data_IF_873324638832
#
_entry.id   IF_873324638832
#
_cell.length_a   1.000
_cell.length_b   1.000
_cell.length_c   1.000
_cell.angle_alpha   90.00
_cell.angle_beta   90.00
_cell.angle_gamma   90.00
#
_symmetry.space_group_name_H-M   'P 1'
#
loop_
_entity.id
_entity.type
_entity.pdbx_description
1 polymer ?
#
# COMPACT_ATOMS: atom_id res chain seq x y z
N UNK A 1 9.01 31.94 -6.10
CA UNK A 1 8.79 31.50 -7.48
C UNK A 1 7.61 30.33 -6.63
N UNK A 2 6.46 30.29 -7.04
CA UNK A 2 5.56 28.84 -6.66
C UNK A 2 5.89 27.73 -7.54
N UNK A 3 6.73 26.88 -7.46
CA UNK A 3 6.46 25.38 -7.92
C UNK A 3 5.08 24.63 -7.52
N UNK A 4 4.08 24.40 -8.24
CA UNK A 4 2.81 23.92 -8.09
C UNK A 4 2.68 22.70 -7.80
N UNK A 5 2.45 21.62 -6.49
CA UNK A 5 2.07 20.45 -6.51
C UNK A 5 1.78 19.57 -7.74
N UNK A 6 1.73 20.53 -8.59
CA UNK A 6 0.69 19.20 -9.68
C UNK A 6 1.96 18.27 -10.61
N UNK A 7 3.12 18.59 -10.36
CA UNK A 7 4.33 18.10 -11.03
C UNK A 7 4.97 16.95 -11.16
N UNK A 8 4.46 16.10 -9.80
CA UNK A 8 4.62 14.80 -9.78
C UNK A 8 3.82 13.64 -10.77
N UNK A 9 2.99 14.49 -11.68
CA UNK A 9 2.19 13.26 -12.27
C UNK A 9 2.86 13.26 -13.71
N UNK A 10 3.93 13.97 -14.33
CA UNK A 10 4.10 14.06 -15.21
C UNK A 10 5.63 13.33 -15.48
N UNK A 11 6.60 12.84 -14.62
CA UNK A 11 7.82 12.38 -14.33
C UNK A 11 7.70 10.75 -14.46
N UNK A 12 6.54 10.23 -13.51
CA UNK A 12 6.75 8.93 -13.24
C UNK A 12 5.55 8.64 -14.40
N UNK A 13 4.59 8.72 -15.18
CA UNK A 13 4.02 7.98 -16.41
C UNK A 13 5.04 7.38 -17.20
N UNK A 14 5.34 5.95 -17.34
CA UNK A 14 5.28 5.73 -18.75
C UNK A 14 4.37 5.81 -19.68
N UNK A 15 4.56 7.01 -21.05
CA UNK A 15 3.81 7.36 -21.83
C UNK A 15 1.64 6.40 -21.59
N UNK A 16 1.09 6.86 -20.87
CA UNK A 16 -0.07 6.09 -20.96
C UNK A 16 -0.67 6.75 -22.42
N UNK A 17 -0.58 5.57 -23.71
CA UNK A 17 -1.75 5.42 -24.73
C UNK A 17 -2.84 5.92 -24.47
N UNK A 18 -3.55 7.24 -25.02
CA UNK A 18 -4.74 7.44 -24.82
C UNK A 18 -5.87 6.18 -24.78
N UNK A 19 -6.38 5.89 -23.46
CA UNK A 19 -7.82 5.15 -23.64
C UNK A 19 -8.24 5.45 -24.33
N UNK A 20 -9.07 4.68 -25.05
CA UNK A 20 -10.18 4.65 -26.56
C UNK A 20 -11.18 5.12 -25.67
N UNK A 21 -12.06 5.92 -25.83
CA UNK A 21 -13.80 6.47 -25.49
C UNK A 21 -13.46 5.78 -23.77
N UNK A 22 -13.33 6.84 -23.19
CA UNK A 22 -13.62 6.79 -21.67
C UNK A 22 -14.94 7.24 -21.72
N UNK A 23 -16.35 6.95 -21.05
CA UNK A 23 -17.45 7.22 -20.44
C UNK A 23 -17.02 7.61 -19.20
N UNK A 24 -17.07 9.17 -18.90
CA UNK A 24 -16.51 9.51 -17.62
C UNK A 24 -16.86 8.44 -16.53
N UNK A 25 -16.30 7.84 -15.69
CA UNK A 25 -16.22 6.59 -14.56
C UNK A 25 -17.45 7.34 -13.69
N UNK A 26 -17.10 8.53 -13.27
CA UNK A 26 -17.88 9.33 -11.87
C UNK A 26 -19.65 9.28 -12.50
N UNK A 27 -19.91 9.35 -14.12
CA UNK A 27 -21.49 9.45 -14.40
C UNK A 27 -21.79 7.50 -14.30
N UNK A 28 -20.98 6.82 -14.73
CA UNK A 28 -21.70 5.57 -14.79
C UNK A 28 -21.53 5.10 -12.72
N UNK A 29 -20.77 5.55 -12.00
CA UNK A 29 -20.62 5.33 -10.51
C UNK A 29 -22.58 5.68 -10.17
N UNK A 30 -22.29 7.58 -10.04
CA UNK A 30 -23.74 8.01 -10.20
C UNK A 30 -24.37 7.13 -10.48
N UNK A 31 -24.98 6.61 -11.95
CA UNK A 31 -26.02 5.98 -12.30
C UNK A 31 -26.44 4.87 -11.86
N UNK A 32 -25.30 3.85 -11.24
CA UNK A 32 -24.96 2.89 -10.45
C UNK A 32 -26.27 2.99 -9.37
N UNK A 33 -25.56 4.26 -8.24
CA UNK A 33 -25.80 4.34 -6.85
C UNK A 33 -27.33 4.66 -7.32
N UNK A 34 -27.48 5.66 -8.10
CA UNK A 34 -28.75 5.94 -7.76
C UNK A 34 -30.18 5.08 -8.76
N UNK A 35 -29.34 4.06 -9.20
CA UNK A 35 -30.17 2.87 -9.66
C UNK A 35 -30.51 1.68 -8.82
N UNK A 36 -29.83 1.76 -7.49
CA UNK A 36 -29.50 0.93 -6.53
C UNK A 36 -30.28 1.89 -5.04
N UNK A 37 -29.86 3.50 -5.25
CA UNK A 37 -31.40 3.80 -3.95
C UNK A 37 -32.57 3.99 -4.72
N UNK A 38 -33.09 4.02 -5.84
CA UNK A 38 -34.30 4.15 -6.76
C UNK A 38 -34.92 2.97 -6.65
N UNK A 39 -34.51 1.59 -6.84
CA UNK A 39 -35.03 0.41 -6.51
C UNK A 39 -35.05 0.17 -5.28
N UNK A 40 -34.22 0.51 -4.17
CA UNK A 40 -34.74 0.56 -3.02
C UNK A 40 -36.22 0.92 -2.25
N UNK A 41 -35.91 2.54 -2.94
CA UNK A 41 -37.35 3.08 -2.68
C UNK A 41 -38.35 3.04 -3.09
N UNK A 42 -38.17 2.16 -4.47
CA UNK A 42 -39.65 1.95 -5.23
C UNK A 42 -40.40 0.51 -4.10
N UNK A 43 -39.11 -0.49 -4.03
CA UNK A 43 -39.60 -1.56 -2.92
C UNK A 43 -40.06 -1.18 -2.12
N UNK A 44 -39.88 -0.12 -1.03
CA UNK A 44 -40.49 0.47 0.35
C UNK A 44 -41.94 0.95 0.17
N UNK A 45 -41.87 1.77 -0.93
CA UNK A 45 -43.04 2.47 -1.36
C UNK A 45 -43.84 1.80 -1.71
N UNK A 46 -43.85 0.22 -1.91
CA UNK A 46 -44.64 -0.82 -2.24
C UNK A 46 -45.13 -0.55 -4.16
N UNK A 47 -44.67 0.62 -4.67
CA UNK A 47 -45.01 0.01 -6.10
C UNK A 47 -44.61 -0.69 -6.97
N UNK A 48 -43.31 -1.87 -6.68
CA UNK A 48 -43.03 -3.18 -7.28
C UNK A 48 -43.28 -3.84 -5.84
N UNK A 49 -43.85 -5.16 -6.54
CA UNK A 49 -43.68 -6.39 -5.75
C UNK A 49 -42.47 -6.59 -5.54
N UNK A 50 -42.17 -7.41 -3.99
CA UNK A 50 -41.06 -7.35 -2.97
C UNK A 50 -40.61 -8.56 -4.17
N UNK A 51 -41.00 -9.66 -5.33
CA UNK A 51 -40.45 -10.24 -6.24
C UNK A 51 -39.47 -9.95 -6.92
N UNK A 52 -40.72 -8.89 -7.38
CA UNK A 52 -39.80 -8.06 -8.68
C UNK A 52 -38.76 -7.19 -8.42
N UNK A 53 -38.48 -6.34 -7.45
CA UNK A 53 -37.55 -5.81 -6.68
C UNK A 53 -36.35 -6.27 -6.54
N UNK A 54 -36.52 -8.06 -6.02
CA UNK A 54 -35.46 -8.74 -5.57
C UNK A 54 -34.49 -9.13 -6.95
N UNK A 55 -35.58 -9.53 -7.85
CA UNK A 55 -34.91 -10.30 -9.10
C UNK A 55 -34.26 -8.95 -9.77
N UNK A 56 -34.45 -7.58 -10.07
CA UNK A 56 -34.24 -6.01 -10.30
C UNK A 56 -33.01 -5.77 -9.99
N UNK A 57 -32.61 -6.01 -8.44
CA UNK A 57 -31.59 -5.67 -7.53
C UNK A 57 -30.38 -7.09 -7.93
N UNK A 58 -31.02 -8.20 -7.97
CA UNK A 58 -29.80 -9.20 -7.85
C UNK A 58 -29.48 -9.19 -9.45
N UNK A 59 -30.37 -8.85 -10.34
CA UNK A 59 -29.86 -8.51 -12.23
C UNK A 59 -28.24 -7.31 -11.94
N UNK A 60 -28.72 -6.37 -11.03
CA UNK A 60 -28.18 -5.74 -10.92
C UNK A 60 -26.49 -5.61 -10.49
N UNK A 61 -26.80 -6.21 -9.54
CA UNK A 61 -25.72 -7.19 -8.33
C UNK A 61 -24.39 -7.85 -9.42
N UNK A 62 -25.43 -8.60 -10.52
CA UNK A 62 -24.77 -9.31 -11.33
C UNK A 62 -24.32 -8.73 -12.32
N UNK A 63 -24.86 -7.62 -13.58
CA UNK A 63 -23.93 -6.79 -13.98
C UNK A 63 -22.79 -6.08 -13.27
N UNK A 64 -23.02 -6.03 -12.13
CA UNK A 64 -21.87 -4.94 -11.72
C UNK A 64 -20.52 -5.90 -11.55
N UNK A 65 -21.05 -7.30 -10.40
CA UNK A 65 -19.79 -8.09 -10.65
C UNK A 65 -19.57 -8.74 -11.96
N UNK A 66 -20.17 -8.50 -13.00
CA UNK A 66 -19.86 -9.31 -14.85
C UNK A 66 -18.90 -8.00 -14.67
N UNK A 67 -18.95 -6.94 -14.85
CA UNK A 67 -18.42 -5.96 -15.62
C UNK A 67 -17.24 -5.77 -14.59
N UNK A 68 -17.25 -5.78 -12.53
CA UNK A 68 -15.94 -5.85 -11.90
C UNK A 68 -14.91 -6.65 -12.62
N UNK A 69 -15.08 -8.23 -12.56
CA UNK A 69 -14.64 -9.37 -13.12
C UNK A 69 -13.95 -9.28 -14.52
N UNK A 70 -14.67 -8.19 -15.83
CA UNK A 70 -14.30 -8.24 -16.67
C UNK A 70 -13.05 -6.88 -16.72
N UNK A 71 -13.35 -5.98 -16.03
CA UNK A 71 -12.04 -4.69 -16.06
C UNK A 71 -10.97 -5.22 -14.65
N UNK A 72 -11.03 -6.14 -14.29
CA UNK A 72 -10.10 -6.72 -13.49
C UNK A 72 -9.14 -7.77 -14.03
N UNK A 73 -10.12 -8.82 -15.21
CA UNK A 73 -9.30 -9.68 -16.15
C UNK A 73 -8.76 -8.61 -17.11
N UNK A 74 -9.10 -7.82 -17.63
CA UNK A 74 -8.59 -6.92 -18.60
C UNK A 74 -7.04 -5.86 -17.73
N UNK A 75 -7.25 -5.45 -16.59
CA UNK A 75 -6.10 -4.88 -15.90
C UNK A 75 -5.26 -6.24 -15.07
N UNK A 76 -5.68 -7.38 -14.97
CA UNK A 76 -4.49 -7.83 -14.86
C UNK A 76 -3.83 -8.66 -16.08
N UNK A 77 -4.41 -8.75 -17.31
CA UNK A 77 -3.54 -9.35 -18.84
C UNK A 77 -2.64 -7.70 -18.86
N UNK A 78 -2.89 -6.72 -18.46
CA UNK A 78 -2.26 -5.80 -19.39
C UNK A 78 -0.82 -4.92 -17.96
N UNK A 79 -1.24 -5.96 -16.88
CA UNK A 79 -0.29 -5.89 -15.95
C UNK A 79 0.62 -6.96 -15.95
N UNK A 80 0.40 -8.21 -17.12
CA UNK A 80 1.06 -9.06 -17.34
C UNK A 80 2.16 -8.54 -18.62
N UNK A 81 1.72 -7.39 -19.39
CA UNK A 81 2.44 -7.07 -20.23
C UNK A 81 3.14 -5.72 -20.02
N UNK A 82 3.19 -5.01 -18.96
CA UNK A 82 3.64 -3.87 -18.32
C UNK A 82 4.38 -4.28 -16.91
N UNK A 83 5.43 -3.06 -16.63
CA UNK A 83 6.08 -3.58 -15.12
C UNK A 83 5.40 -3.03 -14.30
N UNK A 84 3.82 -2.91 -14.12
CA UNK A 84 3.05 -1.95 -13.10
C UNK A 84 2.57 -3.14 -12.21
N UNK A 85 2.77 -2.77 -10.70
CA UNK A 85 2.72 -3.55 -9.64
C UNK A 85 1.05 -3.62 -9.99
N UNK A 86 0.52 -5.17 -9.39
CA UNK A 86 -0.48 -5.59 -9.68
C UNK A 86 -1.71 -5.29 -8.77
N UNK A 87 -0.72 -4.45 -7.52
CA UNK A 87 -1.96 -3.42 -6.53
C UNK A 87 -2.57 -2.21 -7.41
N UNK A 88 -1.77 -1.56 -8.31
CA UNK A 88 -1.82 -0.45 -8.92
C UNK A 88 -2.90 -0.62 -10.06
N UNK A 89 -3.14 -2.26 -10.69
CA UNK A 89 -3.59 -2.32 -11.78
C UNK A 89 -5.54 -2.77 -10.80
N UNK A 90 -5.51 -3.30 -10.00
CA UNK A 90 -6.55 -3.78 -9.18
C UNK A 90 -7.26 -2.45 -8.69
N UNK A 91 -6.49 -1.61 -7.72
CA UNK A 91 -6.88 -0.09 -7.60
C UNK A 91 -7.71 0.53 -9.15
N UNK A 92 -7.24 0.53 -9.73
CA UNK A 92 -7.73 1.17 -10.95
C UNK A 92 -8.79 0.67 -11.79
N UNK A 93 -8.88 -0.79 -11.25
CA UNK A 93 -10.15 -1.15 -11.89
C UNK A 93 -11.04 -1.42 -10.77
N UNK A 94 -10.83 -1.57 -9.72
CA UNK A 94 -11.82 -1.16 -8.14
C UNK A 94 -12.20 0.41 -8.39
N UNK A 95 -11.58 1.47 -8.49
CA UNK A 95 -11.86 2.87 -8.36
C UNK A 95 -12.92 3.23 -9.64
N UNK A 96 -12.50 2.43 -11.11
CA UNK A 96 -13.96 2.54 -11.69
C UNK A 96 -15.34 2.14 -11.19
N UNK A 97 -15.18 0.90 -10.70
CA UNK A 97 -16.72 0.78 -10.11
C UNK A 97 -17.30 1.34 -8.72
N UNK A 98 -15.77 1.70 -7.71
CA UNK A 98 -16.14 1.84 -6.22
C UNK A 98 -16.09 3.50 -5.99
N UNK A 99 -16.41 4.09 -4.93
CA UNK A 99 -15.55 5.27 -4.25
C UNK A 99 -14.06 4.97 -3.56
N UNK A 100 -13.03 6.09 -4.68
CA UNK A 100 -11.84 5.32 -4.21
C UNK A 100 -11.37 5.29 -2.80
N UNK A 101 -11.94 5.61 -1.73
CA UNK A 101 -11.78 5.25 -0.55
C UNK A 101 -11.85 3.55 -0.13
N UNK A 102 -13.30 3.25 -0.69
CA UNK A 102 -13.63 2.14 0.07
C UNK A 102 -12.74 0.62 -2.15
N UNK A 103 -12.29 1.43 -2.78
CA UNK A 103 -11.17 0.66 -3.66
C UNK A 103 -9.66 0.21 -2.72
N UNK A 104 -9.18 1.20 -2.49
CA UNK A 104 -7.73 1.66 -1.56
C UNK A 104 -7.98 0.60 -0.49
N UNK A 105 -9.10 0.62 0.24
CA UNK A 105 -9.50 -0.11 1.70
C UNK A 105 -9.50 -1.65 1.03
N UNK A 106 -10.05 -2.03 0.05
CA UNK A 106 -10.17 -3.80 -0.36
C UNK A 106 -8.41 -3.90 -1.39
N UNK A 107 -8.10 -3.09 -1.85
CA UNK A 107 -6.37 -3.41 -2.27
C UNK A 107 -5.85 -3.46 -0.61
N UNK A 108 -5.93 -2.77 0.30
CA UNK A 108 -5.18 -2.87 1.45
C UNK A 108 -5.31 -4.13 1.87
N UNK A 109 -6.72 -4.70 1.97
CA UNK A 109 -6.40 -6.18 2.66
C UNK A 109 -6.35 -7.14 2.01
N UNK A 110 -6.49 -6.77 0.75
CA UNK A 110 -5.90 -7.89 -0.74
C UNK A 110 -4.33 -7.75 -0.11
N UNK A 111 -3.87 -6.60 -0.02
CA UNK A 111 -2.00 -6.82 0.36
C UNK A 111 -1.57 -7.29 1.52
N UNK A 112 -2.72 -7.54 3.16
CA UNK A 112 -3.14 -8.14 3.52
C UNK A 112 -2.43 -9.45 3.98
N UNK A 113 -3.58 -10.18 3.39
CA UNK A 113 -3.85 -11.19 3.35
C UNK A 113 -2.26 -12.04 2.48
N UNK A 114 -2.29 -11.03 1.19
CA UNK A 114 -1.16 -11.32 0.31
C UNK A 114 0.39 -12.05 0.95
N UNK A 115 0.26 -10.81 2.32
CA UNK A 115 1.47 -10.58 3.40
C UNK A 115 1.45 -12.05 3.84
N UNK A 116 0.54 -12.24 4.64
CA UNK A 116 0.19 -13.71 5.33
C UNK A 116 0.56 -14.45 4.54
N UNK A 117 0.08 -15.00 3.62
CA UNK A 117 0.07 -16.20 2.76
C UNK A 117 1.27 -16.02 2.23
N UNK A 118 2.01 -15.41 1.93
CA UNK A 118 3.44 -15.25 1.50
C UNK A 118 4.28 -15.68 2.57
N UNK A 119 4.14 -14.95 3.28
CA UNK A 119 4.77 -15.05 4.72
C UNK A 119 4.69 -16.80 5.50
N UNK A 120 3.56 -17.29 5.05
CA UNK A 120 2.85 -18.86 5.51
C UNK A 120 3.72 -19.67 4.99
N UNK A 121 3.42 -19.21 3.14
CA UNK A 121 4.36 -20.14 2.11
C UNK A 121 5.85 -19.45 2.03
N UNK A 122 6.91 -19.31 3.05
CA UNK A 122 7.99 -19.13 3.17
C UNK A 122 8.70 -18.39 1.98
N UNK A 123 7.71 -17.58 0.94
CA UNK A 123 8.51 -17.02 -0.23
C UNK A 123 8.92 -15.98 0.23
N UNK A 124 10.08 -15.42 0.36
CA UNK A 124 11.06 -13.88 0.80
C UNK A 124 11.56 -14.03 -0.53
N UNK A 125 12.05 -12.90 -0.71
CA UNK A 125 12.34 -11.61 -1.72
C UNK A 125 14.27 -13.22 -1.61
N UNK A 126 14.83 -12.62 -2.80
CA UNK A 126 16.21 -13.22 -2.84
C UNK A 126 16.82 -12.26 -2.07
N UNK A 127 17.92 -13.00 -1.05
CA UNK A 127 18.53 -11.70 0.16
C UNK A 127 19.90 -11.03 -0.64
N UNK A 128 20.44 -11.61 -1.85
CA UNK A 128 21.47 -10.80 -2.64
C UNK A 128 21.27 -9.18 -3.26
N UNK A 129 20.03 -9.19 -3.14
CA UNK A 129 19.57 -7.34 -3.42
C UNK A 129 18.87 -6.84 -2.80
N UNK A 130 18.26 -7.56 -1.44
CA UNK A 130 17.38 -7.11 -0.24
C UNK A 130 17.75 -6.74 0.85
N UNK A 131 17.23 -5.63 1.47
CA UNK A 131 17.95 -5.08 2.54
C UNK A 131 16.50 -5.20 3.71
N UNK A 132 17.27 -5.98 4.84
CA UNK A 132 16.19 -5.62 6.01
C UNK A 132 16.02 -4.22 6.86
N UNK A 133 15.12 -4.15 7.34
CA UNK A 133 15.00 -2.99 8.26
C UNK A 133 14.46 -3.30 9.78
N UNK A 134 14.12 -4.86 10.72
CA UNK A 134 13.88 -5.32 11.45
C UNK A 134 14.26 -4.83 13.03
N UNK A 135 15.45 -5.02 12.67
CA UNK A 135 16.35 -4.81 14.15
C UNK A 135 16.15 -3.41 15.32
N UNK A 136 15.40 -2.65 14.56
CA UNK A 136 14.57 -1.52 15.32
C UNK A 136 13.08 -1.40 15.74
N UNK A 137 12.70 -2.51 15.14
CA UNK A 137 10.92 -2.65 14.75
C UNK A 137 10.52 -3.12 16.46
N UNK A 138 9.80 -2.30 17.02
CA UNK A 138 8.90 -2.58 17.83
C UNK A 138 7.41 -3.37 17.73
N UNK A 139 7.12 -3.89 16.04
CA UNK A 139 6.14 -4.37 15.69
C UNK A 139 6.35 -6.33 16.63
N UNK A 140 7.35 -6.49 16.54
CA UNK A 140 7.24 -7.97 17.37
C UNK A 140 6.76 -8.00 18.85
N UNK A 141 7.36 -6.95 19.39
CA UNK A 141 7.32 -6.79 20.65
C UNK A 141 5.75 -6.78 20.96
N UNK A 142 4.93 -5.48 20.30
CA UNK A 142 3.86 -5.31 20.35
C UNK A 142 2.78 -6.73 20.11
N UNK A 143 3.30 -7.50 18.63
CA UNK A 143 2.35 -8.61 18.98
C UNK A 143 2.23 -9.39 19.86
N UNK A 144 3.56 -9.57 20.47
CA UNK A 144 4.06 -10.55 22.03
C UNK A 144 2.91 -10.22 22.79
N UNK A 145 3.30 -8.89 23.03
CA UNK A 145 1.70 -8.19 24.31
C UNK A 145 0.56 -8.45 23.82
N UNK A 146 -0.18 -7.91 22.39
CA UNK A 146 -1.28 -8.26 22.42
C UNK A 146 -1.34 -9.75 22.06
N UNK A 147 -0.88 -10.34 21.46
CA UNK A 147 -1.51 -11.91 21.64
C UNK A 147 -1.14 -12.49 23.53
N UNK A 148 -0.51 -11.81 24.24
CA UNK A 148 -0.59 -12.06 25.53
C UNK A 148 -2.01 -11.83 26.16
N UNK A 149 -2.29 -10.46 25.84
CA UNK A 149 -3.58 -9.84 26.37
C UNK A 149 -4.72 -10.21 25.63
N UNK A 150 -4.96 -10.58 24.54
CA UNK A 150 -6.31 -10.77 23.86
C UNK A 150 -7.36 -11.72 24.49
N UNK A 151 -6.53 -13.32 25.13
CA UNK A 151 -7.27 -14.32 25.70
C UNK A 151 -7.80 -13.49 27.07
N UNK A 152 -6.71 -12.81 27.79
CA UNK A 152 -7.72 -12.21 29.27
C UNK A 152 -8.65 -11.22 28.67
N UNK A 153 -8.69 -10.06 27.49
CA UNK A 153 -9.59 -8.95 27.58
C UNK A 153 -10.70 -9.98 26.80
N UNK A 154 -10.76 -11.75 25.97
CA UNK A 154 -11.42 -11.87 25.37
C UNK A 154 -12.62 -12.72 27.05
N UNK A 155 -11.94 -13.34 27.59
CA UNK A 155 -12.87 -13.73 29.03
C UNK A 155 -13.59 -12.41 29.50
N UNK A 156 -12.80 -11.57 29.72
CA UNK A 156 -13.29 -10.32 30.40
C UNK A 156 -14.55 -9.79 30.24
N UNK A 157 -14.66 -9.65 28.22
CA UNK A 157 -15.67 -9.45 27.51
C UNK A 157 -16.94 -10.82 27.97
N UNK A 158 -16.24 -12.08 27.88
CA UNK A 158 -17.29 -12.98 28.51
C UNK A 158 -18.22 -13.09 29.30
N UNK A 159 -17.36 -12.13 30.76
CA UNK A 159 -18.27 -12.38 31.98
C UNK A 159 -18.75 -10.71 32.02
N UNK A 160 -18.54 -9.79 31.43
CA UNK A 160 -18.65 -8.44 31.53
C UNK A 160 -20.38 -8.52 30.68
N UNK A 161 -20.19 -9.14 29.28
CA UNK A 161 -21.26 -8.79 28.64
C UNK A 161 -22.32 -10.19 28.52
N UNK A 162 -23.56 -8.97 29.26
CA UNK A 162 -24.81 -9.82 28.89
C UNK A 162 -24.80 -10.22 27.28
N UNK A 163 -24.86 -9.61 26.30
CA UNK A 163 -25.49 -9.95 24.99
C UNK A 163 -24.26 -10.76 24.25
N UNK A 164 -24.77 -12.16 23.80
CA UNK A 164 -24.01 -13.09 23.10
C UNK A 164 -23.57 -12.89 21.67
N UNK A 165 -24.46 -11.61 21.08
CA UNK A 165 -23.44 -11.31 20.08
C UNK A 165 -22.33 -10.16 19.78
N UNK A 166 -22.32 -9.34 21.04
CA UNK A 166 -21.78 -8.46 21.51
C UNK A 166 -20.42 -9.32 21.62
N UNK A 167 -20.36 -10.54 22.58
CA UNK A 167 -19.42 -10.98 22.50
C UNK A 167 -18.37 -11.57 21.37
N UNK A 168 -19.29 -12.46 20.30
CA UNK A 168 -18.81 -12.37 19.47
C UNK A 168 -18.51 -11.86 18.49
N UNK A 169 -18.70 -10.22 18.69
CA UNK A 169 -18.77 -9.53 17.54
C UNK A 169 -17.24 -8.83 18.09
N UNK A 170 -16.95 -8.76 19.15
CA UNK A 170 -15.88 -8.02 20.09
C UNK A 170 -14.54 -9.35 19.97
N UNK A 171 -15.03 -10.80 19.60
CA UNK A 171 -14.16 -11.74 19.37
C UNK A 171 -13.61 -11.55 18.31
N UNK A 172 -14.48 -11.50 17.11
CA UNK A 172 -14.07 -10.80 15.66
C UNK A 172 -13.30 -9.73 15.47
N UNK A 173 -13.96 -8.89 15.90
CA UNK A 173 -12.75 -7.79 15.83
C UNK A 173 -11.08 -7.89 16.58
N UNK A 174 -11.20 -8.12 17.79
CA UNK A 174 -10.21 -8.62 17.95
C UNK A 174 -9.46 -9.37 17.27
N UNK A 175 -9.68 -10.96 17.07
CA UNK A 175 -9.12 -11.72 15.48
C UNK A 175 -8.48 -11.09 14.62
N UNK A 176 -9.45 -9.98 13.75
CA UNK A 176 -9.00 -9.39 13.10
C UNK A 176 -8.07 -8.70 12.77
N UNK A 177 -7.58 -7.53 14.33
CA UNK A 177 -6.45 -6.73 14.42
C UNK A 177 -5.76 -7.53 14.96
N UNK A 178 -6.06 -8.88 15.12
CA UNK A 178 -4.64 -9.55 15.89
C UNK A 178 -3.82 -10.49 14.52
N UNK A 179 -4.64 -10.47 13.31
CA UNK A 179 -4.35 -10.82 12.10
C UNK A 179 -3.36 -9.31 11.26
N UNK A 180 -4.37 -8.32 11.58
CA UNK A 180 -3.70 -7.24 10.95
C UNK A 180 -1.93 -6.87 11.62
N UNK A 181 -2.06 -7.00 12.85
CA UNK A 181 -0.78 -6.66 13.32
C UNK A 181 0.24 -7.31 12.94
N UNK A 182 -0.37 -8.96 12.89
CA UNK A 182 0.27 -10.18 12.48
C UNK A 182 1.09 -9.95 11.24
N UNK A 183 0.28 -9.63 9.78
CA UNK A 183 0.51 -9.40 8.67
C UNK A 183 1.77 -7.99 8.32
N UNK A 184 1.17 -6.87 9.19
CA UNK A 184 2.00 -5.76 9.63
C UNK A 184 3.34 -6.27 9.84
N UNK A 185 3.38 -7.17 11.00
CA UNK A 185 5.08 -7.95 11.49
C UNK A 185 5.49 -8.64 10.40
N UNK A 186 4.82 -9.76 9.72
CA UNK A 186 5.15 -10.50 8.69
C UNK A 186 5.75 -9.40 7.39
N UNK A 187 4.81 -7.81 7.19
CA UNK A 187 5.86 -7.59 6.38
C UNK A 187 7.34 -7.05 5.76
N UNK A 188 7.61 -7.07 7.72
CA UNK A 188 9.17 -6.46 7.74
C UNK A 188 10.16 -7.81 7.00
N UNK A 189 9.31 -9.31 6.22
CA UNK A 189 10.36 -10.11 5.61
C UNK A 189 10.55 -9.93 4.48
N UNK A 190 8.61 -9.92 4.41
CA UNK A 190 8.18 -9.99 3.02
C UNK A 190 8.57 -9.05 2.09
N UNK A 191 8.31 -7.74 2.71
CA UNK A 191 8.94 -6.32 2.02
C UNK A 191 10.32 -5.65 2.34
N UNK A 192 11.17 -6.53 2.27
CA UNK A 192 12.35 -5.49 2.54
C UNK A 192 12.27 -4.44 1.37
N UNK A 193 13.38 -3.47 1.66
CA UNK A 193 14.33 -3.03 0.26
C UNK A 193 15.15 -3.54 -0.40
N UNK A 194 14.93 -3.33 -1.68
CA UNK A 194 15.20 -3.96 -2.58
C UNK A 194 15.52 -3.39 -3.93
N UNK A 195 16.73 -3.80 -4.69
CA UNK A 195 17.17 -3.25 -5.68
C UNK A 195 16.78 -4.17 -7.29
N UNK A 196 15.85 -3.83 -7.74
CA UNK A 196 15.50 -4.47 -8.79
C UNK A 196 15.36 -3.59 -10.25
N UNK A 197 15.79 -3.88 -11.25
CA UNK A 197 15.25 -3.22 -12.77
C UNK A 197 15.74 -1.92 -12.25
N UNK A 198 17.27 -1.19 -12.76
CA UNK A 198 17.72 0.00 -12.21
C UNK A 198 16.76 0.85 -10.92
N UNK A 199 16.53 0.04 -10.77
CA UNK A 199 15.17 0.83 -9.30
C UNK A 199 15.87 0.59 -8.35
N UNK A 200 15.76 1.52 -6.82
CA UNK A 200 15.98 1.27 -5.90
C UNK A 200 14.54 1.25 -5.06
N UNK A 201 13.56 0.42 -4.90
CA UNK A 201 12.32 -0.19 -4.22
C UNK A 201 12.90 0.38 -2.50
N UNK A 202 12.21 1.48 -2.07
CA UNK A 202 11.96 1.94 -0.86
C UNK A 202 10.86 1.58 0.10
N UNK A 203 11.09 0.57 0.66
CA UNK A 203 9.14 -0.01 1.41
C UNK A 203 8.97 0.38 2.46
N UNK A 204 8.05 0.77 3.16
CA UNK A 204 7.94 0.74 4.54
C UNK A 204 6.78 -0.17 5.10
N UNK A 205 7.04 -1.38 5.39
CA UNK A 205 5.47 -2.25 5.18
C UNK A 205 5.11 -2.59 3.86
N UNK A 206 4.10 -3.06 3.56
CA UNK A 206 3.29 -2.82 2.50
C UNK A 206 2.36 -1.91 2.25
N UNK A 207 2.80 -1.03 3.38
CA UNK A 207 2.09 0.54 3.11
C UNK A 207 2.25 1.57 2.54
N UNK A 208 3.50 1.88 2.31
CA UNK A 208 4.90 2.95 1.34
C UNK A 208 5.44 2.59 0.47
N UNK A 209 5.71 3.19 -0.69
CA UNK A 209 6.81 2.63 -1.51
C UNK A 209 7.23 4.13 -2.13
N UNK A 210 8.65 3.89 -1.77
CA UNK A 210 9.04 5.08 -2.90
C UNK A 210 10.09 4.65 -3.79
N UNK A 211 9.62 4.10 -5.13
CA UNK A 211 11.08 3.98 -5.66
C UNK A 211 11.59 4.80 -6.49
N UNK A 212 13.13 4.74 -6.56
CA UNK A 212 14.28 5.60 -6.83
C UNK A 212 14.60 5.07 -7.98
N UNK A 213 14.94 6.03 -9.30
CA UNK A 213 16.07 5.42 -10.41
C UNK A 213 17.43 5.50 -10.11
N UNK A 214 18.33 4.47 -9.96
CA UNK A 214 19.73 4.58 -9.80
C UNK A 214 20.29 6.15 -10.40
N UNK A 215 19.54 6.47 -11.64
CA UNK A 215 20.71 7.41 -12.31
C UNK A 215 20.27 8.47 -11.33
N UNK A 216 19.02 8.83 -10.94
CA UNK A 216 18.70 9.97 -9.93
C UNK A 216 20.02 10.04 -8.46
N UNK A 217 20.06 8.87 -8.42
CA UNK A 217 20.86 8.85 -6.81
C UNK A 217 22.41 9.77 -7.19
N UNK A 218 22.33 10.45 -5.98
CA UNK A 218 23.89 11.74 -6.43
C UNK A 218 24.78 11.79 -5.15
N UNK A 219 24.26 11.40 -4.06
CA UNK A 219 24.90 10.76 -3.29
C UNK A 219 24.26 9.83 -2.27
N UNK A 220 25.26 8.73 -1.09
CA UNK A 220 24.61 8.02 -0.66
C UNK A 220 25.69 8.10 1.21
N UNK A 221 25.37 8.98 2.19
CA UNK A 221 26.31 8.70 3.44
C UNK A 221 25.36 8.07 4.02
N UNK A 222 26.28 7.29 5.23
CA UNK A 222 25.77 6.65 6.18
C UNK A 222 25.83 8.07 7.28
N UNK A 223 24.64 7.69 7.50
CA UNK A 223 24.23 9.18 8.66
C UNK A 223 23.20 8.63 9.56
N UNK A 224 23.15 8.28 11.38
CA UNK A 224 22.31 7.87 11.55
C UNK A 224 21.53 9.44 12.38
N UNK A 225 20.09 9.39 11.48
CA UNK A 225 19.30 10.78 12.35
C UNK A 225 17.80 10.01 13.06
N UNK A 226 17.55 11.18 13.81
CA UNK A 226 16.51 10.87 14.16
C UNK A 226 15.02 11.66 13.24
N UNK A 227 14.24 10.67 12.96
CA UNK A 227 12.73 10.96 12.56
C UNK A 227 12.46 12.28 12.89
N UNK A 228 11.70 13.57 12.68
CA UNK A 228 11.00 14.66 13.21
C UNK A 228 9.72 13.65 14.00
N UNK A 229 9.47 14.62 15.58
CA UNK A 229 8.78 13.87 16.23
C UNK A 229 8.78 12.25 16.65
N UNK A 230 10.46 11.72 16.10
CA UNK A 230 10.35 10.04 16.37
C UNK A 230 9.34 9.49 16.20
N UNK A 231 8.76 9.43 15.02
CA UNK A 231 7.56 8.50 14.73
C UNK A 231 8.61 7.59 13.76
N UNK A 232 7.44 6.46 13.81
CA UNK A 232 7.58 5.64 12.73
C UNK A 232 6.98 5.91 11.31
N UNK A 233 7.76 4.95 10.30
CA UNK A 233 6.77 5.16 9.08
C UNK A 233 7.70 6.52 7.90
N UNK A 234 6.15 6.34 7.12
CA UNK A 234 6.78 7.67 6.03
C UNK A 234 6.39 8.73 5.91
N UNK A 235 7.35 9.62 6.34
CA UNK A 235 7.47 11.22 7.38
C UNK A 235 8.04 12.00 6.02
N UNK A 236 6.93 12.87 5.62
CA UNK A 236 7.48 14.13 4.89
C UNK A 236 8.02 15.29 5.41
N UNK A 237 8.68 15.94 5.05
CA UNK A 237 8.99 17.33 5.18
C UNK A 237 9.69 17.93 4.54
N UNK A 238 8.92 19.18 3.82
CA UNK A 238 9.28 19.90 2.93
C UNK A 238 9.60 19.02 1.40
N UNK A 239 11.01 19.17 1.47
CA UNK A 239 11.81 18.01 0.26
C UNK A 239 12.84 16.73 0.21
N UNK A 240 12.18 16.70 1.37
CA UNK A 240 12.53 15.17 2.80
C UNK A 240 11.99 14.50 3.00
N UNK A 241 11.83 12.72 2.90
CA UNK A 241 11.53 12.16 2.85
C UNK A 241 11.95 10.88 3.77
N UNK A 242 11.09 10.52 5.37
CA UNK A 242 12.12 9.83 6.18
C UNK A 242 11.34 9.06 6.29
N UNK A 243 11.94 7.25 5.77
CA UNK A 243 11.42 5.82 5.98
C UNK A 243 11.97 5.81 7.57
N UNK A 244 11.44 5.87 9.07
CA UNK A 244 12.04 5.40 9.71
C UNK A 244 11.47 4.65 10.42
N UNK A 245 12.34 3.71 11.16
CA UNK A 245 12.06 2.70 11.91
C UNK A 245 12.41 2.73 13.28
N UNK A 246 11.38 2.75 14.82
CA UNK A 246 12.19 3.05 15.96
C UNK A 246 12.28 4.89 16.02
N UNK A 247 11.59 5.34 15.09
CA UNK A 247 11.83 6.60 15.58
C UNK A 247 13.14 7.25 14.59
N UNK A 248 14.20 6.23 14.30
CA UNK A 248 15.47 6.54 13.36
C UNK A 248 15.55 5.70 12.16
N UNK A 249 16.57 6.33 11.44
CA UNK A 249 17.42 6.13 10.25
C UNK A 249 18.89 6.02 10.17
N UNK A 250 19.46 4.92 9.07
CA UNK A 250 20.54 5.15 9.27
C UNK A 250 21.47 5.66 7.98
N UNK A 251 20.66 5.61 6.92
CA UNK A 251 21.11 6.45 5.47
C UNK A 251 20.66 7.77 5.12
N UNK A 252 21.24 8.23 4.98
CA UNK A 252 20.64 9.43 3.44
C UNK A 252 20.71 9.08 2.30
N UNK A 253 20.32 9.44 1.38
CA UNK A 253 20.06 9.65 0.12
C UNK A 253 20.07 11.02 -0.49
N UNK A 254 20.80 11.61 -1.73
CA UNK A 254 20.65 12.21 -2.27
C UNK A 254 20.76 12.58 -3.71
N UNK A 255 19.48 13.24 -4.08
CA UNK A 255 18.66 13.03 -5.50
C UNK A 255 19.02 14.44 -6.32
N UNK A 256 19.75 13.32 -7.50
CA UNK A 256 19.76 14.87 -8.20
C UNK A 256 18.16 15.75 -8.70
N UNK A 257 17.50 14.44 -9.02
CA UNK A 257 16.43 15.07 -9.50
C UNK A 257 15.36 14.49 -8.03
N UNK A 258 14.03 15.33 -8.35
CA UNK A 258 12.82 14.91 -6.81
C UNK A 258 11.97 13.52 -7.72
N UNK A 259 11.86 12.93 -6.77
CA UNK A 259 10.86 11.74 -6.94
C UNK A 259 9.84 11.45 -5.96
N UNK A 260 8.78 11.04 -6.52
CA UNK A 260 7.41 11.06 -6.21
C UNK A 260 7.73 9.75 -4.91
N UNK A 261 7.08 10.22 -3.67
CA UNK A 261 6.92 8.97 -2.68
C UNK A 261 5.66 8.75 -2.72
N UNK A 262 5.13 7.65 -2.55
CA UNK A 262 3.96 6.85 -2.69
C UNK A 262 3.06 6.46 -1.23
N UNK A 263 2.30 7.35 -0.48
CA UNK A 263 1.66 6.72 0.63
C UNK A 263 0.06 6.40 0.20
N UNK A 264 0.33 5.18 0.57
CA UNK A 264 -0.71 4.00 0.93
C UNK A 264 -1.87 4.53 -0.84
N UNK A 265 -0.76 4.52 -1.29
CA UNK A 265 -1.28 4.39 -3.00
C UNK A 265 -1.72 5.70 -3.83
N UNK A 266 -1.33 6.22 -2.82
CA UNK A 266 -1.25 7.73 -3.25
C UNK A 266 -0.09 8.59 -4.07
N UNK A 267 0.39 9.51 -4.90
CA UNK A 267 1.35 10.03 -4.78
C UNK A 267 1.08 11.06 -3.83
N UNK A 268 2.20 10.96 -2.74
CA UNK A 268 2.45 12.25 -1.69
C UNK A 268 3.17 13.71 -2.10
N UNK A 269 3.73 13.55 -2.48
CA UNK A 269 5.03 14.74 -2.70
C UNK A 269 6.22 14.42 -3.20
N UNK A 270 6.94 15.37 -4.44
CA UNK A 270 7.97 15.36 -4.20
C UNK A 270 9.16 15.19 -3.48
N UNK A 271 10.28 14.61 -3.42
CA UNK A 271 11.38 14.48 -2.64
C UNK A 271 13.07 14.64 -3.05
N UNK A 272 13.72 15.23 -2.75
CA UNK A 272 14.95 15.15 -3.09
C UNK A 272 15.96 14.60 -2.19
N UNK A 273 15.86 14.46 -0.65
CA UNK A 273 16.44 13.89 -0.24
C UNK A 273 15.35 12.66 0.77
N UNK A 274 16.58 11.58 1.19
CA UNK A 274 15.41 10.19 1.77
C UNK A 274 16.06 9.75 2.91
N UNK A 275 15.50 9.94 4.12
CA UNK A 275 16.56 9.18 5.25
C UNK A 275 16.01 7.84 5.21
N UNK A 276 16.43 6.52 5.21
CA UNK A 276 16.57 5.59 5.27
C UNK A 276 16.45 4.38 6.52
N UNK A 277 16.18 3.75 7.23
CA UNK A 277 16.51 2.72 8.10
C UNK A 277 16.71 1.78 7.62
N UNK A 278 17.73 1.16 8.00
CA UNK A 278 18.23 0.33 7.37
C UNK A 278 19.19 -0.92 8.13
N UNK A 279 19.09 -2.69 8.33
CA UNK A 279 19.92 -3.24 9.12
C UNK A 279 21.25 -3.11 9.25
N UNK A 280 21.96 -3.07 7.85
CA UNK A 280 23.18 -3.29 7.19
C UNK A 280 23.73 -1.80 6.65
N UNK A 281 23.80 -0.86 7.27
CA UNK A 281 24.15 0.75 6.23
C UNK A 281 25.45 0.47 5.29
N UNK A 282 26.35 -0.44 5.90
CA UNK A 282 27.42 -0.69 4.83
C UNK A 282 27.13 -0.87 3.76
N UNK A 283 26.75 -2.47 3.83
CA UNK A 283 26.23 -3.27 2.72
C UNK A 283 25.22 -2.88 1.99
N UNK A 284 24.29 -2.01 2.58
CA UNK A 284 23.65 -1.12 1.64
C UNK A 284 23.78 0.00 0.36
N UNK A 285 25.04 0.54 1.32
CA UNK A 285 25.81 1.45 0.47
C UNK A 285 26.59 1.16 -0.62
N UNK A 286 27.21 0.01 -0.18
CA UNK A 286 28.33 -0.56 -1.01
C UNK A 286 27.52 -1.36 -2.23
N UNK A 287 26.84 -2.00 -2.07
CA UNK A 287 25.64 -2.59 -3.07
C UNK A 287 24.85 -1.68 -3.99
N UNK A 288 24.68 -0.76 -3.59
CA UNK A 288 23.90 0.74 -4.45
C UNK A 288 25.02 1.12 -5.24
N UNK A 289 26.45 1.41 -4.76
CA UNK A 289 26.89 1.62 -5.39
C UNK A 289 27.90 1.23 -6.58
N UNK A 290 27.83 -0.64 -6.48
CA UNK A 290 27.94 -1.49 -7.55
C UNK A 290 27.22 -1.32 -8.13
N UNK A 291 25.60 -1.30 -8.29
CA UNK A 291 24.74 -1.33 -8.63
C UNK A 291 24.55 -0.14 -9.97
N UNK A 292 24.80 0.91 -9.47
CA UNK A 292 25.27 2.61 -10.16
C UNK A 292 26.36 2.47 -10.79
N UNK A 293 27.54 1.98 -9.90
CA UNK A 293 28.69 1.88 -11.08
C UNK A 293 28.61 1.03 -12.24
N UNK A 294 27.70 -0.15 -12.21
CA UNK A 294 27.32 -1.17 -13.54
C UNK A 294 26.64 -0.11 -14.46
N UNK A 295 26.37 0.96 -14.32
CA UNK A 295 25.09 1.23 -15.26
C UNK A 295 25.90 2.87 -15.36
N UNK A 296 27.18 3.21 -15.24
CA UNK A 296 27.81 4.19 -15.77
C UNK A 296 27.80 5.64 -14.83
N UNK A 297 26.92 5.74 -13.63
CA UNK A 297 26.66 6.35 -12.93
C UNK A 297 27.55 6.18 -11.17
N UNK A 298 28.96 7.13 -11.11
CA UNK A 298 29.00 6.51 -9.86
C UNK A 298 28.62 7.21 -8.78
N UNK A 299 28.24 7.02 -7.98
CA UNK A 299 27.25 8.06 -6.91
C UNK A 299 28.59 7.98 -5.95
N UNK A 300 28.86 9.15 -5.34
CA UNK A 300 29.46 9.66 -3.82
C UNK A 300 28.80 8.78 -2.58
N UNK A 301 29.98 7.96 -2.42
CA UNK A 301 29.79 7.37 -0.83
C UNK A 301 30.23 8.03 0.48
N UNK A 302 30.17 8.79 1.00
CA UNK A 302 30.44 9.34 2.09
C UNK A 302 30.19 9.11 3.76
#
# INVERSE_FOLDING_TARGET
>A
VHDHPNNCSRTARPRATPAPCCIPAHWFKRALWVLVVASGLLAVTGVLEAGAALVLVGLLEAAALLLGLVLLARALRETRRSDQSWSAAILAALSALLPDQLARFIVLELRTVGTLARWSLHRFPAPARSFTYRKRSMLGLLLLVVLLTTPGELLLFHVLLPWTWARWLLAAVSLYALLWLLALWASLRVHPHEIANHTLVLRWLYLHEVSVPLDTVHSVVIRSARAPGGRDGLIVHGDTAWLAVGGQTDVLLELAHPVCAYRFLRPFAPVRRIHVAVDDPARFARLLWEASAAHGNPIGVV
#
